data_IF_284313498793
#
_entry.id   IF_284313498793
#
_cell.length_a   1.000
_cell.length_b   1.000
_cell.length_c   1.000
_cell.angle_alpha   90.00
_cell.angle_beta   90.00
_cell.angle_gamma   90.00
#
_symmetry.space_group_name_H-M   'P 1'
#
loop_
_entity.id
_entity.type
_entity.pdbx_description
1 polymer ?
#
# COMPACT_ATOMS: atom_id res chain seq x y z
N UNK A 1 -9.69 9.30 3.21
CA UNK A 1 -9.58 8.05 4.00
C UNK A 1 -9.91 7.04 3.01
N UNK A 2 -8.88 6.11 2.86
CA UNK A 2 -8.83 4.92 2.08
C UNK A 2 -10.19 3.62 2.65
N UNK A 3 -10.72 3.46 1.57
CA UNK A 3 -11.63 2.08 1.53
C UNK A 3 -10.18 0.92 1.89
N UNK A 4 -10.89 0.25 2.64
CA UNK A 4 -9.65 -1.25 2.61
C UNK A 4 -10.56 -1.95 2.45
N UNK A 5 -9.81 -3.63 1.22
CA UNK A 5 -10.43 -4.52 0.84
C UNK A 5 -9.94 -5.47 1.12
N UNK A 6 -10.30 -6.57 1.34
CA UNK A 6 -9.46 -7.67 1.60
C UNK A 6 -8.79 -8.12 -0.28
N UNK A 7 -7.29 -8.33 -0.17
CA UNK A 7 -6.50 -8.43 -1.45
C UNK A 7 -6.90 -10.05 -2.35
N UNK A 8 -7.29 -9.93 -3.12
CA UNK A 8 -7.64 -11.29 -4.15
C UNK A 8 -6.65 -11.29 -5.08
N UNK A 9 -5.49 -11.61 -4.78
CA UNK A 9 -4.60 -11.79 -6.32
C UNK A 9 -5.48 -12.21 -7.38
N UNK A 10 -5.46 -11.79 -8.25
CA UNK A 10 -6.21 -12.03 -9.72
C UNK A 10 -4.99 -12.53 -10.61
N UNK A 11 -3.55 -12.08 -10.62
CA UNK A 11 -2.83 -12.69 -11.21
C UNK A 11 -1.42 -12.48 -10.55
N UNK A 12 -0.22 -12.79 -10.91
CA UNK A 12 1.29 -12.64 -10.31
C UNK A 12 1.12 -11.22 -9.84
N UNK A 13 1.36 -11.01 -8.31
CA UNK A 13 1.72 -10.01 -8.42
C UNK A 13 3.38 -9.98 -8.07
N UNK A 14 3.50 -8.40 -8.27
CA UNK A 14 4.99 -7.79 -8.51
C UNK A 14 4.90 -6.63 -7.32
N UNK A 15 6.03 -6.04 -6.46
CA UNK A 15 6.48 -4.84 -5.96
C UNK A 15 7.04 -4.52 -6.36
N UNK A 16 5.86 -2.84 -6.99
CA UNK A 16 7.20 -1.75 -7.64
C UNK A 16 8.00 -1.33 -6.76
N UNK A 17 7.38 -0.39 -5.58
CA UNK A 17 7.51 0.15 -4.22
C UNK A 17 7.73 -0.19 -3.34
N UNK A 18 8.51 -0.29 -1.94
CA UNK A 18 8.24 -0.26 -0.55
C UNK A 18 8.57 0.90 0.57
N UNK A 19 7.18 0.90 0.84
CA UNK A 19 7.69 1.92 2.24
C UNK A 19 8.59 2.10 3.08
N UNK A 20 8.84 2.61 4.34
CA UNK A 20 9.28 2.41 5.51
C UNK A 20 8.90 0.89 6.77
N UNK A 21 9.83 0.44 6.78
CA UNK A 21 9.30 -1.25 7.61
C UNK A 21 8.54 -2.16 6.76
N UNK A 22 8.11 -1.38 5.62
CA UNK A 22 7.18 -3.32 4.42
C UNK A 22 5.89 -2.71 5.06
N UNK A 23 5.30 -1.45 5.61
CA UNK A 23 4.17 -0.84 6.29
C UNK A 23 3.05 -1.12 4.92
N UNK A 24 3.57 -0.52 4.09
CA UNK A 24 2.58 0.25 2.54
C UNK A 24 3.39 -0.73 1.69
N UNK A 25 2.57 -1.37 0.36
CA UNK A 25 3.49 -1.78 -0.49
C UNK A 25 2.84 -0.88 -1.77
N UNK A 26 3.53 -0.91 -2.82
CA UNK A 26 3.20 -0.51 -4.01
C UNK A 26 3.26 -1.47 -4.82
N UNK A 27 1.90 -2.61 -5.39
CA UNK A 27 2.16 -3.46 -6.12
C UNK A 27 1.09 -3.58 -7.21
N UNK A 28 1.70 -4.40 -7.99
CA UNK A 28 1.02 -4.63 -9.30
C UNK A 28 0.23 -5.40 -9.70
N UNK A 29 -0.61 -6.16 -10.58
CA UNK A 29 -0.73 -7.34 -11.27
C UNK A 29 -1.15 -7.34 -12.72
N UNK A 30 -0.04 -7.59 -13.58
CA UNK A 30 -0.62 -6.56 -14.70
C UNK A 30 -0.07 -5.53 -15.22
N UNK A 31 -1.59 -4.94 -15.85
CA UNK A 31 -1.57 -3.41 -15.91
C UNK A 31 -2.31 -2.53 -14.27
N UNK A 32 -3.07 -2.81 -13.33
CA UNK A 32 -3.11 -2.82 -12.18
C UNK A 32 -2.30 -2.62 -11.24
N UNK A 33 -2.33 -1.38 -10.83
CA UNK A 33 -1.65 -1.26 -9.71
C UNK A 33 -2.51 -0.98 -8.37
N UNK A 34 -2.01 -1.28 -7.00
CA UNK A 34 -2.54 -0.89 -6.05
C UNK A 34 -1.87 -0.65 -4.67
N UNK A 35 -2.22 -0.48 -3.77
CA UNK A 35 -1.29 -0.46 -2.08
C UNK A 35 -2.08 -1.11 -1.69
N UNK A 36 -0.87 -2.29 -1.19
CA UNK A 36 -0.98 -3.22 0.14
C UNK A 36 -0.86 -2.87 1.30
N UNK A 37 -1.22 -3.28 1.99
CA UNK A 37 -1.07 -3.96 3.90
C UNK A 37 -1.31 -5.54 4.47
N UNK A 38 -0.22 -5.39 5.37
CA UNK A 38 -0.37 -6.01 6.22
C UNK A 38 -1.72 -5.90 7.59
N UNK A 39 -2.98 -6.63 7.91
CA UNK A 39 -2.97 -6.08 8.97
C UNK A 39 -2.40 -7.32 10.33
N UNK A 40 -2.67 -7.08 11.51
CA UNK A 40 -2.00 -7.12 12.85
C UNK A 40 -2.19 -8.75 12.65
N UNK A 41 -3.46 -9.23 12.20
CA UNK A 41 -3.18 -10.76 11.89
C UNK A 41 -2.81 -11.53 10.70
N UNK A 42 -1.92 -11.10 10.16
CA UNK A 42 -0.93 -11.29 8.98
C UNK A 42 -2.23 -11.24 7.49
N UNK A 43 -3.49 -11.02 7.33
CA UNK A 43 -4.18 -10.78 5.92
C UNK A 43 -3.73 -9.65 5.62
N UNK A 44 -3.55 -9.51 4.19
CA UNK A 44 -3.77 -8.68 3.43
C UNK A 44 -4.73 -8.07 2.92
N UNK A 45 -4.62 -6.64 2.73
CA UNK A 45 -5.53 -5.45 2.38
C UNK A 45 -5.21 -4.50 0.88
N UNK A 46 -5.75 -4.32 0.58
CA UNK A 46 -5.26 -3.73 -0.65
C UNK A 46 -6.76 -2.25 -0.19
N UNK A 47 -5.85 -1.58 -1.55
CA UNK A 47 -6.72 -0.05 -1.80
C UNK A 47 -6.31 0.49 -3.16
N UNK A 48 -7.17 1.67 -3.63
CA UNK A 48 -6.74 2.32 -4.92
C UNK A 48 -6.43 1.61 -5.84
N UNK A 49 -6.90 0.44 -6.20
CA UNK A 49 -6.46 -0.55 -7.19
C UNK A 49 -6.94 0.63 -8.87
N UNK A 50 -6.41 0.61 -9.78
CA UNK A 50 -6.11 0.95 -11.01
C UNK A 50 -5.01 1.42 -11.53
N UNK A 51 -4.87 2.51 -12.27
CA UNK A 51 -3.44 3.21 -12.81
C UNK A 51 -2.54 3.15 -11.95
N UNK A 52 -1.09 3.42 -12.11
CA UNK A 52 -0.31 3.85 -11.23
C UNK A 52 0.04 5.01 -10.51
N UNK A 53 -0.65 5.67 -11.36
CA UNK A 53 -0.77 7.08 -10.81
C UNK A 53 -2.11 7.78 -10.04
N UNK A 54 -2.70 6.72 -10.10
CA UNK A 54 -4.21 6.85 -9.06
C UNK A 54 -3.56 5.84 -7.82
N UNK A 55 -2.75 4.72 -7.48
CA UNK A 55 -2.41 4.06 -6.38
C UNK A 55 -1.57 4.52 -6.26
N UNK A 56 -0.30 5.20 -6.56
CA UNK A 56 0.93 6.33 -6.32
C UNK A 56 0.70 7.51 -5.52
N UNK A 57 -0.11 8.65 -6.58
CA UNK A 57 0.03 9.80 -5.62
C UNK A 57 -1.59 9.61 -5.07
N UNK A 58 -2.68 8.47 -5.67
CA UNK A 58 -3.92 8.50 -4.92
C UNK A 58 -3.81 7.94 -3.61
N UNK A 59 -2.62 7.32 -2.93
CA UNK A 59 -2.40 6.15 -1.93
C UNK A 59 -1.35 6.25 -1.41
N UNK A 60 -0.40 5.82 -1.94
CA UNK A 60 0.67 5.03 -1.89
C UNK A 60 1.69 6.03 -1.12
N UNK A 61 2.10 7.39 -1.93
CA UNK A 61 2.63 8.25 -0.87
C UNK A 61 2.17 8.91 0.05
N UNK A 62 0.67 9.05 0.11
CA UNK A 62 0.26 9.83 1.30
C UNK A 62 0.36 8.76 2.79
N UNK A 63 -0.05 7.50 2.41
CA UNK A 63 0.48 6.56 3.47
C UNK A 63 1.60 6.11 3.72
N UNK A 64 2.02 6.23 3.22
CA UNK A 64 4.08 5.76 3.27
C UNK A 64 4.59 6.97 4.57
N UNK A 65 4.05 8.42 4.07
CA UNK A 65 4.60 9.45 4.55
C UNK A 65 4.13 9.96 6.09
N UNK A 66 2.59 9.55 5.91
CA UNK A 66 1.85 9.51 7.31
C UNK A 66 2.67 8.43 8.52
N UNK A 67 2.70 7.41 8.11
CA UNK A 67 3.22 6.36 8.64
C UNK A 67 4.96 6.75 8.98
N UNK A 68 5.70 7.48 8.22
CA UNK A 68 6.73 8.19 8.56
C UNK A 68 7.01 9.16 9.75
N UNK A 69 6.19 10.40 9.09
CA UNK A 69 5.82 10.82 10.32
C UNK A 69 4.80 10.49 11.75
N UNK A 70 4.21 9.15 11.66
CA UNK A 70 4.26 8.85 13.29
C UNK A 70 5.13 7.95 13.78
N UNK A 71 5.86 7.34 12.71
CA UNK A 71 7.07 6.14 13.42
C UNK A 71 7.95 7.28 14.37
N UNK A 72 8.43 8.83 13.75
CA UNK A 72 9.50 9.38 14.12
C UNK A 72 9.14 10.28 15.22
N UNK A 73 7.51 10.70 15.42
CA UNK A 73 6.78 11.20 16.36
C UNK A 73 6.70 10.89 17.23
N UNK A 74 6.90 9.32 17.25
CA UNK A 74 6.79 8.21 18.45
C UNK A 74 8.83 8.34 19.08
N UNK A 75 9.49 8.78 18.16
CA UNK A 75 10.86 8.14 18.72
C UNK A 75 11.13 9.38 19.21
N UNK A 76 10.64 10.03 19.76
CA UNK A 76 11.34 11.67 20.69
C UNK A 76 10.57 11.72 21.89
#
# INVERSE_FOLDING_TARGET
MYIWEPHQPRRRRCVAEAGCCEAYLLCFEGAEFYVLRYTKGGKAEETARGTYEHAYWGAWLDLTLQHEREKHRVAS
#
